data_IF_119305356055
#
_entry.id   IF_119305356055
#
_cell.length_a   1.000
_cell.length_b   1.000
_cell.length_c   1.000
_cell.angle_alpha   90.00
_cell.angle_beta   90.00
_cell.angle_gamma   90.00
#
_symmetry.space_group_name_H-M   'P 1'
#
loop_
_entity.id
_entity.type
_entity.pdbx_description
1 polymer ?
#
# COMPACT_ATOMS: atom_id res chain seq x y z
N UNK A 1 -11.15 4.23 -0.77
CA UNK A 1 -10.27 5.79 -0.95
C UNK A 1 -9.19 4.92 -2.50
N UNK A 2 -8.69 5.86 -3.21
CA UNK A 2 -7.85 5.37 -4.28
C UNK A 2 -6.59 6.13 -4.00
N UNK A 3 -6.03 4.84 -4.22
CA UNK A 3 -4.43 4.48 -4.02
C UNK A 3 -3.55 5.03 -5.13
N UNK A 4 -2.23 5.09 -4.89
CA UNK A 4 -1.13 5.64 -5.76
C UNK A 4 -0.54 4.08 -6.10
N UNK A 5 -1.30 2.84 -6.66
CA UNK A 5 -0.39 1.71 -7.23
C UNK A 5 0.91 1.50 -7.23
N UNK A 6 1.12 2.76 -8.59
CA UNK A 6 2.58 2.55 -8.92
C UNK A 6 3.49 3.19 -7.37
N UNK A 7 2.89 4.09 -6.49
CA UNK A 7 3.61 4.46 -5.60
C UNK A 7 3.75 3.25 -4.57
N UNK A 8 3.16 3.21 -4.45
CA UNK A 8 3.13 1.81 -3.33
C UNK A 8 4.47 0.54 -4.28
N UNK A 9 4.46 0.09 -5.34
CA UNK A 9 5.02 -0.69 -5.89
C UNK A 9 6.89 -0.05 -6.00
N UNK A 10 6.25 1.09 -5.90
CA UNK A 10 7.89 1.84 -5.93
C UNK A 10 9.01 1.88 -4.91
N UNK A 11 7.61 2.10 -3.80
CA UNK A 11 8.31 2.35 -2.66
C UNK A 11 8.86 0.70 -1.93
N UNK A 12 7.75 -0.11 -2.55
CA UNK A 12 8.33 -1.75 -2.23
C UNK A 12 9.58 -2.04 -2.88
N UNK A 13 9.94 -1.47 -4.34
CA UNK A 13 11.15 -1.58 -5.10
C UNK A 13 12.36 -0.94 -4.16
N UNK A 14 11.88 0.54 -3.51
CA UNK A 14 13.12 1.09 -3.17
C UNK A 14 13.35 0.29 -1.94
N UNK A 15 12.86 -0.33 -0.94
CA UNK A 15 12.92 -1.15 0.09
C UNK A 15 13.06 -2.21 -0.02
N UNK A 16 13.60 -3.11 -0.93
CA UNK A 16 13.53 -4.20 -1.59
C UNK A 16 12.64 -5.27 -0.87
N UNK A 17 11.10 -4.70 -0.55
CA UNK A 17 10.20 -5.92 0.06
C UNK A 17 9.57 -6.37 -1.12
N UNK A 18 9.12 -7.92 -1.10
CA UNK A 18 8.25 -8.36 -1.39
C UNK A 18 7.04 -8.24 -0.61
N UNK A 19 6.04 -8.21 -1.99
CA UNK A 19 4.18 -8.53 -1.23
C UNK A 19 4.11 -9.16 0.18
N UNK A 20 4.75 -10.52 0.42
CA UNK A 20 5.04 -11.11 1.60
C UNK A 20 5.55 -10.41 2.73
N UNK A 21 6.63 -9.56 2.10
CA UNK A 21 7.08 -8.99 3.65
C UNK A 21 6.72 -7.87 3.67
N UNK A 22 6.19 -7.24 2.97
CA UNK A 22 5.00 -5.90 2.81
C UNK A 22 3.88 -6.35 4.06
N UNK A 23 3.31 -7.18 3.34
CA UNK A 23 1.79 -7.65 4.31
C UNK A 23 2.29 -8.24 5.57
N UNK A 24 3.38 -9.00 5.96
CA UNK A 24 3.90 -8.78 7.43
C UNK A 24 3.96 -7.94 8.05
N UNK A 25 4.73 -6.70 7.60
CA UNK A 25 4.75 -5.21 7.92
C UNK A 25 3.13 -4.68 8.06
N UNK A 26 2.50 -4.85 7.48
CA UNK A 26 1.21 -4.18 7.73
C UNK A 26 0.08 -5.13 8.23
N UNK A 27 0.05 -6.19 8.71
CA UNK A 27 -1.11 -7.20 8.90
C UNK A 27 -1.67 -7.42 8.37
N UNK A 28 -1.51 -7.23 6.76
CA UNK A 28 -2.73 -7.96 6.00
C UNK A 28 -2.12 -8.79 5.06
N UNK A 29 -2.69 -10.05 4.33
CA UNK A 29 -2.33 -10.57 3.07
C UNK A 29 -1.75 -10.48 1.87
N UNK A 30 -0.89 -10.82 1.54
CA UNK A 30 -0.11 -10.78 0.27
C UNK A 30 -1.28 -10.37 -0.74
N UNK A 31 -1.82 -11.58 -0.79
CA UNK A 31 -3.48 -11.21 -1.81
C UNK A 31 -4.02 -10.43 -1.73
N UNK A 32 -4.36 -9.62 -0.44
CA UNK A 32 -5.07 -8.55 -0.05
C UNK A 32 -3.92 -7.48 -1.10
N UNK A 33 -2.67 -7.20 -0.53
CA UNK A 33 -2.15 -6.13 -1.26
C UNK A 33 -2.00 -6.29 -2.67
N UNK A 34 -1.90 -7.72 -3.56
CA UNK A 34 -1.64 -7.82 -4.85
C UNK A 34 -3.60 -7.09 -5.84
N UNK A 35 -4.70 -7.57 -4.74
CA UNK A 35 -6.15 -6.84 -5.02
C UNK A 35 -5.91 -5.60 -4.91
N UNK A 36 -5.46 -5.03 -3.87
CA UNK A 36 -5.26 -3.51 -3.55
C UNK A 36 -4.90 -2.37 -4.67
N UNK A 37 -3.60 -3.15 -5.07
CA UNK A 37 -2.76 -2.14 -6.19
C UNK A 37 -3.17 -2.69 -7.67
N UNK A 38 -4.05 -4.00 -7.82
CA UNK A 38 -4.75 -4.16 -9.03
C UNK A 38 -5.70 -3.32 -9.37
N UNK A 39 -6.78 -3.20 -8.32
CA UNK A 39 -7.79 -2.32 -8.18
C UNK A 39 -7.46 -0.83 -7.98
N UNK A 40 -6.83 -0.72 -7.41
CA UNK A 40 -6.27 0.91 -7.49
C UNK A 40 -6.96 1.66 -5.90
N UNK A 41 -7.64 0.49 -4.89
CA UNK A 41 -8.54 1.29 -4.19
C UNK A 41 -8.25 0.86 -2.72
N UNK A 42 -8.60 1.16 -1.94
CA UNK A 42 -8.63 0.67 -0.37
C UNK A 42 -8.96 1.15 0.70
N UNK A 43 -9.68 0.55 1.63
CA UNK A 43 -10.42 0.99 2.80
C UNK A 43 -9.86 1.90 3.44
N UNK A 44 -10.19 3.13 3.94
CA UNK A 44 -9.35 3.80 4.75
C UNK A 44 -8.49 2.99 5.85
N UNK A 45 -8.68 2.03 6.54
CA UNK A 45 -8.02 1.65 7.64
C UNK A 45 -7.09 0.59 7.14
N UNK A 46 -7.28 0.10 6.01
CA UNK A 46 -6.17 -0.61 5.27
C UNK A 46 -5.14 0.66 5.10
N UNK A 47 -5.55 1.44 4.44
CA UNK A 47 -4.55 2.67 4.10
C UNK A 47 -3.87 3.00 5.00
N UNK A 48 -4.21 2.76 6.28
CA UNK A 48 -3.65 3.40 7.18
C UNK A 48 -2.20 2.13 7.69
N UNK A 49 -2.52 0.62 7.10
CA UNK A 49 -1.89 -0.20 7.33
C UNK A 49 -1.01 -0.27 6.21
N UNK A 50 -1.14 -0.04 5.64
CA UNK A 50 0.00 0.19 4.66
C UNK A 50 0.97 1.58 4.53
N UNK A 51 0.68 2.37 5.01
CA UNK A 51 1.41 3.53 5.28
C UNK A 51 1.98 3.07 6.16
N UNK A 52 1.77 2.38 7.59
CA UNK A 52 2.50 2.21 8.59
C UNK A 52 3.73 1.40 7.95
N UNK A 53 3.28 0.29 7.07
CA UNK A 53 3.77 -0.67 6.93
C UNK A 53 5.03 -0.44 5.83
N UNK A 54 5.11 0.79 5.04
CA UNK A 54 6.04 1.61 3.99
C UNK A 54 6.72 2.34 5.36
N UNK A 55 6.17 2.60 5.94
CA UNK A 55 6.71 3.95 6.95
C UNK A 55 6.71 5.33 6.06
N UNK A 56 4.89 5.47 5.76
CA UNK A 56 5.19 7.12 4.99
C UNK A 56 3.72 7.13 5.42
N UNK A 57 3.32 8.68 5.18
CA UNK A 57 2.38 9.09 5.80
C UNK A 57 1.04 8.67 4.92
N UNK A 58 0.23 8.68 5.37
CA UNK A 58 -1.18 8.28 4.23
C UNK A 58 -1.40 9.12 3.46
N UNK A 59 -0.81 10.51 3.35
CA UNK A 59 -1.03 11.54 2.39
C UNK A 59 -0.11 10.77 0.99
N UNK A 60 0.55 10.20 1.41
CA UNK A 60 1.43 9.85 0.18
C UNK A 60 0.95 8.67 -0.39
N UNK A 61 -0.06 8.05 0.34
CA UNK A 61 -0.26 6.71 -0.45
C UNK A 61 -1.55 6.96 -1.20
N UNK A 62 -2.57 7.96 -0.83
CA UNK A 62 -3.95 8.10 -1.38
C UNK A 62 -3.32 9.10 -2.62
N UNK A 63 -4.58 8.85 -3.58
CA UNK A 63 -4.46 9.63 -4.76
C UNK A 63 -5.95 11.19 -4.54
N UNK A 64 -5.09 11.60 -4.53
CA UNK A 64 -6.42 12.66 -4.21
C UNK A 64 -6.86 13.51 -5.34
N UNK A 65 -7.93 12.70 -5.66
CA UNK A 65 -8.94 12.60 -6.76
C UNK A 65 -9.50 14.16 -7.15
N UNK A 66 -9.19 14.50 -8.09
CA UNK A 66 -9.78 15.75 -8.28
C UNK A 66 -10.84 15.97 -8.64
#
# INVERSE_FOLDING_TARGET
MDIRAQYIEAKMAELRLTKKALAARCGISAQNISTIVRRGTAEPKTVGKLAAGLGVPVADIIKEGG
#
